data_IF_492768734504
#
_entry.id   IF_492768734504
#
_cell.length_a   1.000
_cell.length_b   1.000
_cell.length_c   1.000
_cell.angle_alpha   90.00
_cell.angle_beta   90.00
_cell.angle_gamma   90.00
#
_symmetry.space_group_name_H-M   'P 1'
#
loop_
_entity.id
_entity.type
_entity.pdbx_description
1 polymer ?
#
# COMPACT_ATOMS: atom_id res chain seq x y z
N UNK A 1 -3.01 -6.06 -15.84
CA UNK A 1 -2.38 -5.92 -14.55
C UNK A 1 -1.65 -4.80 -14.50
N UNK A 2 -1.69 -3.70 -13.48
CA UNK A 2 -0.34 -2.91 -12.89
C UNK A 2 0.24 -3.09 -11.88
N UNK A 3 1.33 -2.95 -12.18
CA UNK A 3 1.97 -3.06 -10.92
C UNK A 3 3.17 -1.82 -10.93
N UNK A 4 3.51 -1.86 -9.56
CA UNK A 4 4.75 -0.67 -9.60
C UNK A 4 5.40 -0.82 -8.28
N UNK A 5 6.26 -0.38 -7.57
CA UNK A 5 6.97 -0.52 -6.28
C UNK A 5 7.15 0.97 -5.57
N UNK A 6 6.94 0.70 -4.64
CA UNK A 6 7.82 2.06 -3.68
C UNK A 6 8.39 1.57 -2.78
N UNK A 7 9.28 2.54 -2.37
CA UNK A 7 10.00 2.75 -0.82
C UNK A 7 9.64 2.98 0.36
N UNK A 8 9.80 1.99 1.27
CA UNK A 8 9.16 2.99 2.54
C UNK A 8 10.29 3.15 3.37
N UNK A 9 10.26 3.68 4.31
CA UNK A 9 11.47 3.83 5.99
C UNK A 9 10.94 2.98 7.07
N UNK A 10 11.31 2.54 7.82
CA UNK A 10 10.45 2.35 9.00
C UNK A 10 11.91 3.06 10.38
N UNK A 11 10.45 4.00 10.95
CA UNK A 11 10.92 4.58 12.29
C UNK A 11 11.20 3.73 13.03
N UNK A 12 11.48 4.31 14.61
CA UNK A 12 11.26 3.62 15.86
C UNK A 12 10.31 2.63 15.70
N UNK A 13 9.86 1.50 16.54
CA UNK A 13 8.62 0.68 16.81
C UNK A 13 7.70 1.82 17.64
N UNK A 14 6.40 1.94 17.37
CA UNK A 14 5.43 2.50 18.04
C UNK A 14 5.53 2.26 19.13
N UNK A 15 4.56 3.20 20.40
CA UNK A 15 4.59 2.28 21.89
C UNK A 15 4.16 1.11 22.02
N UNK A 16 3.16 0.48 21.13
CA UNK A 16 2.48 -0.48 20.96
C UNK A 16 2.88 -1.77 20.32
N UNK A 17 4.71 -1.44 20.27
CA UNK A 17 5.36 -2.59 19.40
C UNK A 17 5.34 -2.50 17.73
N UNK A 18 4.21 -1.75 17.32
CA UNK A 18 4.14 -1.87 15.77
C UNK A 18 4.85 -1.14 15.10
N UNK A 19 5.22 -1.57 13.95
CA UNK A 19 5.56 -0.94 12.49
C UNK A 19 5.92 0.51 12.36
N UNK A 20 6.43 1.89 12.58
CA UNK A 20 5.92 2.94 12.03
C UNK A 20 6.47 3.27 10.86
N UNK A 21 5.67 3.23 9.94
CA UNK A 21 6.05 3.27 8.76
C UNK A 21 6.32 4.77 8.38
N UNK A 22 7.36 5.34 7.29
CA UNK A 22 7.81 6.75 7.28
C UNK A 22 7.89 6.76 5.52
N UNK A 23 8.51 7.79 5.33
CA UNK A 23 8.81 8.41 3.58
C UNK A 23 7.60 9.07 3.04
N UNK A 24 8.26 9.51 2.24
CA UNK A 24 7.57 10.60 0.93
C UNK A 24 5.43 9.87 0.75
N UNK A 25 5.48 8.88 0.45
CA UNK A 25 3.97 8.14 -0.12
C UNK A 25 3.53 7.49 1.46
N UNK A 26 3.89 7.87 2.77
CA UNK A 26 3.40 7.38 3.75
C UNK A 26 2.89 8.27 4.54
N UNK A 27 0.96 8.65 4.56
CA UNK A 27 0.32 9.43 5.11
C UNK A 27 -0.78 9.22 6.47
N UNK A 28 -1.31 10.19 6.84
CA UNK A 28 -1.93 9.77 7.60
C UNK A 28 -0.99 10.00 9.21
N UNK A 29 -1.74 9.28 10.50
CA UNK A 29 -0.84 9.41 11.91
C UNK A 29 -0.17 8.20 11.85
N UNK A 30 1.15 8.31 12.67
CA UNK A 30 1.90 6.94 13.45
C UNK A 30 0.90 5.68 13.08
N UNK A 31 -0.12 5.81 14.09
CA UNK A 31 -0.86 4.61 13.93
C UNK A 31 -1.90 4.45 13.28
N UNK A 32 -1.43 5.37 12.02
CA UNK A 32 -2.68 4.67 11.10
C UNK A 32 -2.21 5.28 9.92
N UNK A 33 -1.22 4.64 9.59
CA UNK A 33 -0.39 5.23 8.13
C UNK A 33 -0.88 4.16 6.95
N UNK A 34 -1.21 5.14 5.85
CA UNK A 34 -1.62 4.47 4.61
C UNK A 34 -0.76 4.83 3.47
N UNK A 35 -1.37 4.65 2.15
CA UNK A 35 -0.49 4.62 1.02
C UNK A 35 -1.64 4.80 0.08
N UNK A 36 -1.60 5.78 -0.66
CA UNK A 36 -2.71 6.47 -1.69
C UNK A 36 -2.75 6.01 -3.22
N UNK A 37 -3.10 5.41 -4.11
CA UNK A 37 -2.92 4.65 -5.21
C UNK A 37 -3.94 5.21 -5.71
N UNK A 38 -3.65 6.46 -6.48
CA UNK A 38 -4.36 7.35 -7.35
C UNK A 38 -4.73 6.49 -8.84
N UNK A 39 -5.83 6.77 -9.36
CA UNK A 39 -7.14 6.42 -10.81
C UNK A 39 -7.73 7.50 -11.62
N UNK A 40 -7.73 7.66 -12.37
CA UNK A 40 -8.10 8.74 -13.03
C UNK A 40 -7.78 9.79 -13.08
N UNK A 41 -8.44 11.17 -12.78
CA UNK A 41 -8.03 12.14 -13.38
C UNK A 41 -7.02 12.76 -12.31
N UNK A 42 -6.49 12.07 -11.09
CA UNK A 42 -5.36 12.23 -9.56
C UNK A 42 -4.78 10.81 -10.10
N UNK A 43 -4.23 10.36 -10.96
CA UNK A 43 -3.27 9.56 -11.62
C UNK A 43 -3.03 10.69 -13.14
N UNK A 44 -3.62 11.68 -13.32
CA UNK A 44 -3.28 12.38 -13.93
C UNK A 44 -3.72 12.22 -15.65
N UNK A 45 -4.43 10.76 -15.74
CA UNK A 45 -5.56 10.59 -17.15
C UNK A 45 -6.39 12.13 -17.21
N UNK A 46 -5.92 12.63 -18.45
CA UNK A 46 -7.28 13.55 -18.92
C UNK A 46 -8.14 13.00 -19.39
N UNK A 47 -9.56 13.86 -19.13
CA UNK A 47 -11.13 13.60 -19.90
C UNK A 47 -11.78 12.15 -19.36
N UNK A 48 -10.82 11.28 -18.39
CA UNK A 48 -11.42 10.21 -17.33
C UNK A 48 -13.05 10.83 -16.42
N UNK A 49 -13.68 10.01 -16.77
CA UNK A 49 -15.35 10.40 -15.60
C UNK A 49 -14.76 9.97 -14.27
N UNK A 50 -13.55 9.31 -14.26
CA UNK A 50 -12.99 8.80 -12.37
C UNK A 50 -11.99 9.81 -11.79
N UNK A 51 -12.50 9.58 -10.48
CA UNK A 51 -11.35 10.91 -9.44
C UNK A 51 -10.99 9.88 -8.40
N UNK A 52 -10.30 8.79 -8.51
CA UNK A 52 -10.41 7.70 -7.33
C UNK A 52 -9.19 8.04 -6.51
N UNK A 53 -8.82 7.31 -5.42
CA UNK A 53 -7.75 7.07 -4.36
C UNK A 53 -8.39 5.76 -3.45
N UNK A 54 -7.41 4.65 -3.71
CA UNK A 54 -8.08 3.74 -2.80
C UNK A 54 -6.87 4.12 -1.37
N UNK A 55 -6.88 4.04 -0.18
CA UNK A 55 -6.44 3.89 0.48
C UNK A 55 -5.52 2.39 1.27
N UNK A 56 -4.59 2.40 0.69
CA UNK A 56 -3.66 1.01 1.35
C UNK A 56 -3.43 0.78 2.92
N UNK A 57 -4.08 0.36 3.96
CA UNK A 57 -3.47 0.68 5.25
C UNK A 57 -2.36 -0.03 5.83
N UNK A 58 -0.82 0.54 5.90
CA UNK A 58 0.33 -0.04 6.21
C UNK A 58 0.00 -0.86 7.77
N UNK A 59 -0.55 0.00 8.73
CA UNK A 59 -1.07 -1.03 9.34
C UNK A 59 -1.77 -2.18 9.27
N UNK A 60 -2.33 -2.50 8.23
CA UNK A 60 -2.75 -3.49 8.22
C UNK A 60 -2.23 -4.57 7.60
N UNK A 61 -0.30 -4.56 7.09
CA UNK A 61 0.48 -5.39 6.89
C UNK A 61 0.90 -6.18 8.20
N UNK A 62 0.69 -7.37 8.51
CA UNK A 62 1.10 -8.52 9.34
C UNK A 62 2.88 -8.13 9.72
N UNK A 63 2.91 -8.27 10.79
CA UNK A 63 4.31 -7.84 11.30
C UNK A 63 5.06 -8.42 11.25
N UNK A 64 5.21 -10.05 10.88
CA UNK A 64 5.91 -10.93 10.76
C UNK A 64 6.91 -10.61 9.13
N UNK A 65 5.96 -10.17 8.49
CA UNK A 65 6.10 -9.75 6.85
C UNK A 65 7.00 -8.65 6.48
N UNK A 66 6.83 -7.49 7.74
CA UNK A 66 7.84 -6.30 8.09
C UNK A 66 8.98 -7.12 8.68
N UNK A 67 9.03 -7.67 9.74
CA UNK A 67 10.01 -8.54 10.30
C UNK A 67 11.35 -9.36 9.24
N UNK A 68 10.15 -10.26 8.39
CA UNK A 68 10.76 -10.90 7.43
C UNK A 68 11.66 -9.96 6.54
N UNK A 69 11.22 -8.52 5.85
CA UNK A 69 11.84 -8.18 4.46
C UNK A 69 12.41 -7.29 5.01
N UNK A 70 12.79 -6.44 6.38
CA UNK A 70 13.44 -5.67 6.65
C UNK A 70 14.86 -6.37 6.81
N UNK A 71 16.03 -5.10 5.94
CA UNK A 71 17.35 -5.31 6.02
C UNK A 71 17.61 -6.02 4.92
N UNK A 72 16.47 -6.54 4.23
CA UNK A 72 16.60 -7.84 3.21
C UNK A 72 16.95 -7.00 1.48
N UNK A 73 17.21 -6.49 1.22
CA UNK A 73 17.44 -5.33 -0.49
C UNK A 73 16.96 -6.41 -1.24
N UNK A 74 16.61 -7.42 -1.44
CA UNK A 74 15.86 -8.76 -2.39
C UNK A 74 14.67 -8.78 -2.37
N UNK A 75 14.11 -8.57 -0.80
CA UNK A 75 13.11 -8.79 -0.09
C UNK A 75 11.93 -7.65 -0.47
N UNK A 76 10.23 -7.72 -1.02
CA UNK A 76 9.21 -6.97 -0.87
C UNK A 76 7.89 -7.61 -0.25
N UNK A 77 7.43 -6.94 0.42
CA UNK A 77 6.04 -6.75 0.90
C UNK A 77 5.26 -6.20 -0.31
N UNK A 78 4.49 -7.67 -1.10
CA UNK A 78 3.83 -7.42 -1.97
C UNK A 78 1.81 -7.12 -1.52
N UNK A 79 1.56 -5.91 -1.69
CA UNK A 79 0.18 -5.98 -1.65
C UNK A 79 -0.94 -6.58 -3.16
N UNK A 80 -1.44 -7.31 -3.24
CA UNK A 80 -2.73 -7.61 -4.29
C UNK A 80 -4.10 -7.04 -4.15
N UNK A 81 -4.13 -5.98 -4.62
CA UNK A 81 -5.68 -5.47 -4.61
C UNK A 81 -6.73 -5.77 -5.72
N UNK A 82 -7.41 -6.17 -5.75
CA UNK A 82 -8.79 -6.28 -6.36
C UNK A 82 -9.36 -4.44 -6.91
N UNK A 83 -8.73 -4.16 -8.10
CA UNK A 83 -8.78 -3.03 -9.05
C UNK A 83 -9.95 -2.69 -9.36
N UNK A 84 -10.79 -3.18 -9.09
CA UNK A 84 -12.32 -2.64 -9.78
C UNK A 84 -13.33 -2.97 -8.85
N UNK A 85 -14.34 -2.18 -8.84
CA UNK A 85 -15.17 -1.92 -7.93
C UNK A 85 -16.68 -2.45 -8.42
N UNK A 86 -17.71 -2.84 -7.86
CA UNK A 86 -18.92 -2.74 -8.51
C UNK A 86 -19.23 -2.03 -9.57
N UNK A 87 -19.51 -0.62 -9.47
CA UNK A 87 -19.59 0.35 -10.59
C UNK A 87 -18.46 0.15 -11.89
N UNK A 88 -17.95 -1.17 -12.11
CA UNK A 88 -17.06 -1.04 -12.45
C UNK A 88 -15.65 -0.29 -13.10
N UNK A 89 -15.68 1.06 -12.05
CA UNK A 89 -14.67 2.20 -12.02
C UNK A 89 -13.56 1.48 -11.15
N UNK A 90 -12.24 2.48 -11.08
CA UNK A 90 -11.61 1.60 -10.64
C UNK A 90 -11.60 1.74 -8.78
N UNK A 91 -10.87 0.59 -8.15
CA UNK A 91 -10.91 0.57 -6.72
C UNK A 91 -10.48 1.79 -6.05
N UNK A 92 -11.41 2.03 -5.11
CA UNK A 92 -11.36 3.80 -4.20
C UNK A 92 -11.52 3.04 -2.90
N UNK A 93 -11.24 4.60 -1.97
CA UNK A 93 -11.38 4.39 -0.42
C UNK A 93 -10.56 3.46 0.22
N UNK A 94 -11.04 2.99 1.36
CA UNK A 94 -10.03 1.96 2.08
C UNK A 94 -9.89 0.61 1.25
N UNK A 95 -8.92 0.21 1.24
CA UNK A 95 -8.72 -1.33 0.87
C UNK A 95 -8.77 -2.35 1.97
N UNK A 96 -9.40 -2.94 2.29
CA UNK A 96 -9.79 -3.98 3.12
C UNK A 96 -9.82 -5.69 2.66
N UNK A 97 -9.27 -6.28 3.62
CA UNK A 97 -9.41 -7.63 3.54
C UNK A 97 -10.80 -7.76 3.01
N UNK A 98 -11.58 -9.10 1.82
CA UNK A 98 -10.28 -9.78 1.27
C UNK A 98 -10.09 -9.06 -0.35
N UNK A 99 -10.68 -8.17 -0.53
CA UNK A 99 -10.11 -7.49 -1.55
C UNK A 99 -9.01 -6.71 -1.75
N UNK A 100 -7.65 -7.14 -0.66
CA UNK A 100 -6.13 -7.16 -0.51
C UNK A 100 -5.80 -8.24 0.32
N UNK A 101 -4.66 -8.85 -0.26
CA UNK A 101 -4.14 -9.94 0.13
C UNK A 101 -2.81 -9.53 0.14
N UNK A 102 -2.02 -10.17 1.31
CA UNK A 102 -0.42 -9.75 1.38
C UNK A 102 0.52 -10.81 1.29
N UNK A 103 1.56 -10.35 0.75
CA UNK A 103 2.59 -11.55 0.84
C UNK A 103 4.23 -11.07 0.64
N UNK A 104 4.86 -11.97 0.71
CA UNK A 104 6.26 -11.98 0.94
C UNK A 104 6.87 -12.28 -0.81
N UNK A 105 7.31 -10.98 -1.05
CA UNK A 105 8.19 -11.44 -2.71
C UNK A 105 9.64 -11.05 -2.77
N UNK A 106 10.75 -12.29 -3.39
CA UNK A 106 11.89 -12.00 -3.92
C UNK A 106 11.57 -10.81 -5.21
N UNK A 107 12.52 -9.92 -5.14
CA UNK A 107 12.93 -8.86 -6.07
C UNK A 107 13.82 -9.59 -7.16
N UNK A 108 13.27 -9.79 -8.44
CA UNK A 108 13.63 -10.29 -9.09
C UNK A 108 14.78 -9.24 -9.85
N UNK A 109 16.01 -9.70 -10.17
CA UNK A 109 16.75 -8.60 -10.93
C UNK A 109 16.25 -8.29 -12.39
#
# INVERSE_FOLDING_TARGET
MVSFAITLTLGPLLADGSPNFRGPFAQGTPADRFVYVNSGFYAGQMGTPWERRAKIKLVDIPIALVESAVGNPNAAIEARIEGTMKDGGPVCASVRAPQIAWQMVMRSD
#
